data_IF_165116166695
#
_entry.id   IF_165116166695
#
_cell.length_a   1.000
_cell.length_b   1.000
_cell.length_c   1.000
_cell.angle_alpha   90.00
_cell.angle_beta   90.00
_cell.angle_gamma   90.00
#
_symmetry.space_group_name_H-M   'P 1'
#
loop_
_entity.id
_entity.type
_entity.pdbx_description
1 polymer ?
#
# COMPACT_ATOMS: atom_id res chain seq x y z
N UNK A 1 -21.53 20.80 -19.66
CA UNK A 1 -20.93 20.83 -19.35
C UNK A 1 -19.11 20.10 -19.88
N UNK A 2 -18.16 20.88 -20.19
CA UNK A 2 -16.60 19.98 -20.10
C UNK A 2 -16.04 19.98 -19.18
N UNK A 3 -15.61 18.40 -18.85
CA UNK A 3 -15.18 17.92 -18.32
C UNK A 3 -13.44 17.40 -18.78
N UNK A 4 -12.16 17.88 -18.06
CA UNK A 4 -11.09 17.10 -18.88
C UNK A 4 -10.98 15.65 -18.82
N UNK A 5 -10.65 15.00 -19.69
CA UNK A 5 -10.42 13.86 -20.65
C UNK A 5 -10.08 12.88 -19.33
N UNK A 6 -8.53 13.62 -18.77
CA UNK A 6 -8.42 11.95 -17.22
C UNK A 6 -9.49 12.57 -16.47
N UNK A 7 -10.34 13.83 -15.95
CA UNK A 7 -11.72 13.37 -15.03
C UNK A 7 -12.31 12.50 -15.32
N UNK A 8 -12.49 12.31 -16.39
CA UNK A 8 -13.56 11.42 -17.66
C UNK A 8 -13.20 10.07 -17.46
N UNK A 9 -11.97 9.77 -18.11
CA UNK A 9 -11.43 8.55 -17.89
C UNK A 9 -11.20 7.63 -16.44
N UNK A 10 -11.08 8.67 -15.14
CA UNK A 10 -10.72 8.03 -13.67
C UNK A 10 -12.08 7.45 -13.30
N UNK A 11 -12.31 6.08 -13.45
CA UNK A 11 -13.91 5.43 -12.52
C UNK A 11 -13.28 5.48 -11.20
N UNK A 12 -14.48 5.79 -10.39
CA UNK A 12 -14.75 4.91 -8.75
C UNK A 12 -14.01 3.88 -8.98
N UNK A 13 -13.26 3.83 -8.00
CA UNK A 13 -13.42 1.91 -7.65
C UNK A 13 -14.48 1.13 -6.84
N UNK A 14 -14.47 -0.20 -7.28
CA UNK A 14 -15.06 -1.12 -7.18
C UNK A 14 -15.10 -1.10 -5.75
N UNK A 15 -14.30 -1.25 -4.74
CA UNK A 15 -14.33 -1.41 -3.54
C UNK A 15 -15.21 0.12 -2.91
N UNK A 16 -14.88 0.86 -3.18
CA UNK A 16 -15.75 1.96 -2.98
C UNK A 16 -17.37 1.88 -2.68
N UNK A 17 -17.43 1.33 -4.28
CA UNK A 17 -19.16 1.18 -4.20
C UNK A 17 -19.99 -0.18 -3.34
N UNK A 18 -18.94 -0.98 -3.46
CA UNK A 18 -19.04 -2.17 -2.04
C UNK A 18 -19.17 -1.75 -0.57
N UNK A 19 -18.43 -0.44 -0.27
CA UNK A 19 -18.51 0.17 0.82
C UNK A 19 -19.69 0.82 1.33
N UNK A 20 -20.39 1.56 -0.01
CA UNK A 20 -21.35 2.40 0.39
C UNK A 20 -22.77 1.77 0.19
N UNK A 21 -22.31 -0.27 0.23
CA UNK A 21 -23.67 -0.74 0.05
C UNK A 21 -24.10 -1.74 1.61
N UNK A 22 -22.81 -1.67 1.90
CA UNK A 22 -22.81 -1.93 3.43
C UNK A 22 -23.70 -2.26 4.32
N UNK A 23 -24.42 -2.88 5.17
CA UNK A 23 -25.25 -2.77 6.28
C UNK A 23 -24.48 -2.05 7.94
N UNK A 24 -25.48 -1.72 9.20
CA UNK A 24 -24.54 -2.15 9.76
C UNK A 24 -23.90 -3.22 10.55
N UNK A 25 -25.27 -4.20 10.23
CA UNK A 25 -24.73 -5.09 11.08
C UNK A 25 -23.37 -6.47 10.09
N UNK A 26 -23.01 -6.03 9.09
CA UNK A 26 -21.49 -6.74 8.20
C UNK A 26 -20.86 -6.72 8.75
N UNK A 27 -20.05 -7.85 8.70
CA UNK A 27 -18.86 -7.85 9.61
C UNK A 27 -17.63 -7.22 8.50
N UNK A 28 -16.94 -6.29 8.23
CA UNK A 28 -16.19 -5.36 7.36
C UNK A 28 -14.82 -6.09 6.86
N UNK A 29 -14.41 -6.67 6.32
CA UNK A 29 -13.27 -6.96 5.54
C UNK A 29 -12.71 -6.04 4.40
N UNK A 30 -13.56 -5.18 4.10
CA UNK A 30 -13.35 -4.42 2.85
C UNK A 30 -11.95 -3.03 2.93
N UNK A 31 -12.28 -2.70 4.61
CA UNK A 31 -11.78 -1.45 4.60
C UNK A 31 -9.96 -1.79 5.02
N UNK A 32 -9.04 -1.35 4.03
CA UNK A 32 -7.34 -1.69 4.67
C UNK A 32 -7.10 -0.33 5.73
N UNK A 33 -7.53 -0.49 6.87
CA UNK A 33 -7.28 0.22 8.43
C UNK A 33 -6.96 -0.85 9.40
N UNK A 34 -6.22 -0.55 10.31
CA UNK A 34 -5.99 -0.87 11.46
C UNK A 34 -6.83 -0.51 12.44
N UNK A 35 -7.34 -1.26 13.15
CA UNK A 35 -8.12 -0.95 14.40
C UNK A 35 -7.81 -0.49 15.26
N UNK A 36 -6.34 -0.49 15.37
CA UNK A 36 -6.21 0.42 16.85
C UNK A 36 -6.42 1.68 16.57
N UNK A 37 -5.33 2.45 17.35
CA UNK A 37 -5.54 4.01 17.70
C UNK A 37 -3.84 4.22 17.91
N UNK A 38 -3.76 5.48 17.14
CA UNK A 38 -2.50 5.87 17.63
C UNK A 38 -1.99 5.67 18.93
N UNK A 39 -0.51 5.82 19.24
CA UNK A 39 -0.18 5.51 20.66
C UNK A 39 -0.18 7.30 21.14
N UNK A 40 -1.08 7.07 22.71
CA UNK A 40 -1.48 8.16 23.34
C UNK A 40 -0.97 9.31 23.63
N UNK A 41 0.34 9.12 23.78
CA UNK A 41 1.60 10.12 23.55
C UNK A 41 1.51 10.76 22.43
N UNK A 42 1.65 10.67 21.37
CA UNK A 42 1.59 11.04 20.44
C UNK A 42 -0.20 12.11 19.92
N UNK A 43 -0.77 11.28 20.21
CA UNK A 43 -2.57 12.19 20.59
C UNK A 43 -1.64 13.53 21.69
N UNK A 44 -1.39 13.29 22.55
CA UNK A 44 -1.04 14.47 23.54
C UNK A 44 0.03 15.26 22.77
N UNK A 45 0.96 15.01 22.25
CA UNK A 45 2.10 15.55 21.44
C UNK A 45 1.26 16.62 20.55
N UNK A 46 0.70 15.99 19.91
CA UNK A 46 -0.22 17.01 18.90
C UNK A 46 -1.12 18.07 19.49
N UNK A 47 -1.71 17.63 20.75
CA UNK A 47 -2.92 18.60 21.34
C UNK A 47 -1.74 19.64 21.63
N UNK A 48 -0.99 19.05 22.53
CA UNK A 48 0.47 20.02 23.12
C UNK A 48 1.04 20.83 21.81
N UNK A 49 1.18 20.67 20.51
CA UNK A 49 1.75 20.89 19.66
C UNK A 49 0.94 22.10 19.13
N UNK A 50 -0.19 21.52 19.04
CA UNK A 50 -1.45 22.98 18.42
C UNK A 50 -1.61 23.93 19.55
N UNK A 51 -1.70 23.59 20.50
CA UNK A 51 -1.35 24.94 21.76
C UNK A 51 -0.38 25.88 21.62
N UNK A 52 0.96 24.94 21.59
CA UNK A 52 2.06 25.75 21.53
C UNK A 52 2.40 26.69 20.04
N UNK A 53 1.12 26.71 19.19
CA UNK A 53 1.46 28.05 18.20
C UNK A 53 1.72 26.84 17.17
N UNK A 54 2.07 25.70 17.07
CA UNK A 54 2.84 25.20 15.85
C UNK A 54 1.41 24.78 15.06
N UNK A 55 0.86 26.05 14.09
CA UNK A 55 -0.04 25.92 13.39
C UNK A 55 0.32 27.00 12.20
N UNK A 56 1.62 27.11 11.62
CA UNK A 56 2.08 27.76 10.45
C UNK A 56 2.53 26.92 9.59
N UNK A 57 3.30 27.09 7.94
CA UNK A 57 4.16 26.90 7.17
C UNK A 57 4.94 26.18 7.89
N UNK A 58 5.56 24.91 7.78
CA UNK A 58 6.63 24.44 7.64
C UNK A 58 7.40 24.77 6.24
N UNK A 59 9.18 24.14 6.32
CA UNK A 59 9.87 23.83 5.13
C UNK A 59 8.44 23.11 4.27
N UNK A 60 8.96 23.22 2.90
CA UNK A 60 8.21 22.06 2.44
C UNK A 60 8.77 20.73 2.48
N UNK A 61 10.07 20.31 2.13
CA UNK A 61 9.96 19.39 3.00
C UNK A 61 9.59 18.05 4.09
N UNK A 62 9.40 19.32 5.59
CA UNK A 62 9.05 19.06 6.63
C UNK A 62 9.68 19.50 7.59
N UNK A 63 9.79 18.94 8.87
CA UNK A 63 10.46 19.08 9.85
C UNK A 63 11.73 18.34 9.68
N UNK A 64 13.07 19.34 9.88
CA UNK A 64 14.15 18.92 9.98
C UNK A 64 15.02 17.52 10.70
N UNK A 65 14.16 17.55 12.03
CA UNK A 65 14.25 16.58 13.24
C UNK A 65 13.45 15.23 12.71
N UNK A 66 11.93 15.15 11.99
CA UNK A 66 11.90 14.31 12.08
C UNK A 66 11.93 13.29 10.70
N UNK A 67 12.74 14.69 9.67
CA UNK A 67 13.37 14.31 8.48
C UNK A 67 14.45 13.09 8.91
N UNK A 68 15.68 14.09 9.45
CA UNK A 68 16.41 13.42 10.28
C UNK A 68 16.21 11.97 11.28
N UNK A 69 15.18 11.91 11.67
CA UNK A 69 14.62 11.01 12.71
C UNK A 69 14.22 9.90 11.42
N UNK A 70 13.32 10.38 10.74
CA UNK A 70 13.74 8.85 9.71
C UNK A 70 14.40 8.32 8.69
N UNK A 71 15.61 9.12 8.53
CA UNK A 71 16.54 9.30 7.50
C UNK A 71 17.66 7.84 8.74
N UNK A 72 17.65 8.07 9.95
CA UNK A 72 18.21 7.16 10.39
C UNK A 72 17.27 6.17 10.60
N UNK A 73 16.23 5.90 10.78
CA UNK A 73 15.67 4.71 10.74
C UNK A 73 15.95 3.67 9.41
N UNK A 74 16.58 3.94 8.52
CA UNK A 74 17.31 3.09 7.30
C UNK A 74 18.67 3.30 7.32
N UNK A 75 19.15 3.73 8.48
CA UNK A 75 20.57 3.99 8.44
C UNK A 75 21.87 2.50 8.27
N UNK A 76 20.49 1.10 8.51
CA UNK A 76 21.45 -0.13 8.49
C UNK A 76 21.02 -0.96 7.15
N UNK A 77 20.48 0.48 6.39
CA UNK A 77 20.78 0.15 4.69
C UNK A 77 21.51 0.74 3.84
N UNK A 78 21.78 1.99 4.03
CA UNK A 78 22.01 3.18 4.17
C UNK A 78 22.82 4.22 4.85
N UNK A 79 23.57 4.05 5.25
CA UNK A 79 24.45 4.64 6.80
C UNK A 79 24.50 6.56 6.39
N UNK A 80 24.70 6.45 5.03
CA UNK A 80 24.72 8.18 4.39
C UNK A 80 23.73 9.16 4.20
N UNK A 81 22.52 8.36 4.71
CA UNK A 81 21.32 9.07 4.78
C UNK A 81 21.22 9.87 5.49
N UNK A 82 20.52 11.23 5.33
CA UNK A 82 20.07 12.55 6.06
C UNK A 82 18.85 12.93 6.12
N UNK A 83 18.40 14.24 6.61
CA UNK A 83 17.60 14.88 6.69
C UNK A 83 17.10 15.50 4.90
N UNK A 84 18.06 15.42 4.09
CA UNK A 84 17.81 16.18 2.85
C UNK A 84 17.34 15.02 1.55
N UNK A 85 17.66 13.20 2.34
CA UNK A 85 17.39 12.49 1.75
C UNK A 85 15.67 12.42 1.93
N UNK A 86 14.72 13.01 2.87
CA UNK A 86 13.90 13.01 2.93
C UNK A 86 12.63 14.05 2.67
N UNK A 87 11.72 13.51 2.39
CA UNK A 87 10.39 14.63 2.04
C UNK A 87 9.21 14.08 2.97
N UNK A 88 8.13 15.32 3.48
CA UNK A 88 7.59 14.57 4.12
C UNK A 88 6.48 15.26 3.63
N UNK A 89 5.09 14.17 3.64
CA UNK A 89 3.91 14.38 2.39
C UNK A 89 2.78 14.01 3.18
N UNK A 90 1.94 14.41 2.52
CA UNK A 90 0.25 14.43 3.23
C UNK A 90 -0.11 13.08 3.08
N UNK A 91 0.61 12.10 3.17
CA UNK A 91 0.51 10.67 2.77
C UNK A 91 1.10 9.85 1.86
N UNK A 92 1.31 8.58 2.15
CA UNK A 92 1.52 8.18 0.74
C UNK A 92 0.71 8.07 -0.57
N UNK A 93 -0.32 8.06 -0.43
CA UNK A 93 -0.83 8.38 -1.82
C UNK A 93 -0.28 10.20 -2.15
N UNK A 94 0.04 11.16 -1.57
CA UNK A 94 0.40 12.16 -1.93
C UNK A 94 1.80 11.64 -2.74
N UNK A 95 2.54 11.54 -1.83
CA UNK A 95 3.47 10.76 -2.36
C UNK A 95 3.76 10.27 -3.67
N UNK A 96 3.04 9.61 -4.27
CA UNK A 96 2.50 8.51 -5.37
C UNK A 96 2.54 9.98 -6.17
N UNK A 97 1.73 10.81 -5.87
CA UNK A 97 1.72 11.65 -6.76
C UNK A 97 2.35 12.74 -7.23
N UNK A 98 3.48 13.00 -6.32
CA UNK A 98 4.82 14.14 -5.90
C UNK A 98 5.78 13.65 -7.02
N UNK A 99 5.79 12.08 -7.17
CA UNK A 99 6.58 11.61 -7.79
C UNK A 99 6.57 11.03 -9.23
N UNK A 100 5.31 10.97 -9.42
CA UNK A 100 4.48 10.97 -10.80
C UNK A 100 5.06 12.00 -11.60
N UNK A 101 4.43 13.57 -10.55
CA UNK A 101 4.65 14.78 -11.28
C UNK A 101 5.85 15.26 -11.62
N UNK A 102 7.06 14.45 -11.03
CA UNK A 102 8.45 14.39 -10.89
C UNK A 102 8.94 14.12 -11.92
N UNK A 103 8.57 12.54 -12.57
CA UNK A 103 9.23 11.84 -13.56
C UNK A 103 8.83 11.65 -14.78
N UNK A 104 7.13 11.73 -15.17
CA UNK A 104 6.11 11.12 -15.78
C UNK A 104 6.19 12.60 -17.17
N UNK A 105 5.90 12.64 -18.03
CA UNK A 105 5.74 13.09 -19.00
C UNK A 105 4.66 12.59 -20.05
N UNK A 106 3.77 13.54 -20.63
CA UNK A 106 2.62 12.90 -22.16
C UNK A 106 3.21 12.09 -22.78
N UNK A 107 3.29 10.67 -22.67
CA UNK A 107 3.58 9.65 -23.67
C UNK A 107 4.41 9.00 -22.82
N UNK A 108 4.88 9.02 -21.67
CA UNK A 108 5.50 8.28 -20.56
C UNK A 108 4.95 7.23 -20.49
N UNK A 109 5.56 5.56 -20.02
CA UNK A 109 4.59 4.74 -19.17
C UNK A 109 5.47 4.34 -18.36
N UNK A 110 4.64 3.94 -16.89
CA UNK A 110 4.59 3.23 -16.09
C UNK A 110 4.29 2.10 -15.85
N UNK A 111 5.20 0.93 -15.70
CA UNK A 111 5.51 -0.49 -15.35
C UNK A 111 4.40 -0.58 -13.48
N UNK A 112 3.36 -0.96 -13.51
CA UNK A 112 2.63 -1.35 -12.79
C UNK A 112 2.34 -2.79 -12.50
N UNK A 113 2.01 -3.17 -11.07
CA UNK A 113 2.42 -4.54 -11.07
C UNK A 113 0.64 -4.80 -10.80
N UNK A 114 -0.40 -6.31 -11.18
CA UNK A 114 -1.53 -6.25 -11.68
C UNK A 114 -1.71 -7.41 -11.10
N UNK A 115 -2.46 -8.14 -9.49
CA UNK A 115 -3.11 -7.05 -9.03
C UNK A 115 -2.32 -6.22 -8.15
N UNK A 116 -3.05 -4.51 -8.28
CA UNK A 116 -2.25 -3.60 -7.77
C UNK A 116 -3.47 -2.62 -6.95
N UNK A 117 -2.56 -1.75 -5.77
CA UNK A 117 -3.46 -0.68 -5.12
C UNK A 117 -4.29 0.03 -6.18
N UNK A 118 -5.43 0.00 -5.86
CA UNK A 118 -6.29 0.99 -7.13
C UNK A 118 -6.29 2.55 -7.13
N UNK A 119 -5.38 2.77 -6.69
CA UNK A 119 -4.81 4.37 -7.13
C UNK A 119 -3.52 4.26 -7.81
N UNK A 120 -2.96 3.43 -8.04
CA UNK A 120 -1.81 3.57 -8.96
C UNK A 120 -1.60 3.66 -10.79
N UNK A 121 -2.77 3.30 -11.35
CA UNK A 121 -3.02 3.83 -12.47
C UNK A 121 -3.75 4.87 -12.55
N UNK A 122 -4.43 5.26 -11.45
CA UNK A 122 -5.18 6.78 -11.96
C UNK A 122 -4.02 7.45 -12.02
N UNK A 123 -3.22 7.84 -10.98
CA UNK A 123 -2.03 8.72 -10.38
C UNK A 123 -1.20 8.61 -11.58
N UNK A 124 -1.03 7.54 -12.57
CA UNK A 124 -0.18 7.62 -13.56
C UNK A 124 -0.65 8.60 -14.66
N UNK A 125 -2.45 8.10 -14.86
CA UNK A 125 -2.96 9.03 -16.05
C UNK A 125 -3.09 10.22 -15.37
N UNK A 126 -3.57 10.91 -14.11
CA UNK A 126 -3.83 12.27 -13.55
C UNK A 126 -2.22 12.85 -14.15
N UNK A 127 -1.02 12.59 -13.51
CA UNK A 127 0.57 13.08 -14.32
C UNK A 127 0.59 12.98 -15.96
N UNK A 128 -0.44 12.42 -16.79
CA UNK A 128 -0.62 12.80 -17.71
C UNK A 128 0.17 11.35 -18.92
N UNK A 129 0.72 10.26 -18.02
CA UNK A 129 1.35 9.28 -18.48
C UNK A 129 0.56 8.05 -18.39
N UNK A 130 0.93 7.01 -19.44
CA UNK A 130 0.47 5.53 -19.14
C UNK A 130 0.40 4.60 -18.42
N UNK A 131 -0.35 3.89 -17.69
CA UNK A 131 -0.12 2.45 -17.10
C UNK A 131 -0.37 1.28 -17.89
N UNK A 132 1.73 0.65 -17.64
CA UNK A 132 1.61 -0.46 -18.35
C UNK A 132 1.32 -1.40 -17.40
N UNK A 133 0.36 -2.52 -17.59
CA UNK A 133 0.50 -3.75 -16.20
C UNK A 133 1.55 -4.81 -16.44
N UNK A 134 2.01 -5.04 -15.62
CA UNK A 134 2.80 -6.61 -15.23
C UNK A 134 2.23 -7.52 -14.09
N UNK A 135 1.76 -8.79 -15.26
CA UNK A 135 1.26 -9.53 -13.76
C UNK A 135 1.94 -10.35 -12.66
N UNK A 136 1.01 -10.45 -11.77
CA UNK A 136 1.93 -10.81 -10.94
C UNK A 136 0.79 -11.97 -10.28
N UNK A 137 1.28 -13.37 -10.44
CA UNK A 137 0.25 -14.39 -10.76
C UNK A 137 0.55 -14.78 -9.13
N UNK A 138 -0.83 -15.52 -8.71
CA UNK A 138 -1.21 -16.59 -7.97
C UNK A 138 0.15 -17.62 -7.78
N UNK A 139 0.45 -17.89 -8.68
CA UNK A 139 1.24 -19.71 -8.68
C UNK A 139 2.49 -19.03 -8.42
N UNK A 140 3.21 -17.80 -8.35
CA UNK A 140 4.32 -17.55 -7.91
C UNK A 140 4.98 -16.56 -6.75
N UNK A 141 3.28 -16.46 -5.82
CA UNK A 141 2.86 -15.83 -4.97
C UNK A 141 2.79 -14.28 -4.71
N UNK A 142 2.42 -14.11 -6.39
CA UNK A 142 2.20 -12.53 -6.66
C UNK A 142 3.65 -11.73 -6.28
N UNK A 143 4.78 -12.35 -6.90
CA UNK A 143 6.00 -12.00 -6.90
C UNK A 143 5.82 -11.94 -8.74
N UNK A 144 6.29 -10.83 -9.60
CA UNK A 144 6.54 -10.50 -11.20
C UNK A 144 7.92 -11.35 -11.37
N UNK A 145 7.28 -12.20 -12.56
CA UNK A 145 8.50 -12.70 -13.34
C UNK A 145 9.20 -12.16 -14.41
N UNK A 146 10.68 -11.78 -14.67
CA UNK A 146 11.10 -11.58 -15.05
C UNK A 146 10.93 -11.23 -16.82
N UNK A 147 10.62 -12.39 -17.17
CA UNK A 147 9.76 -12.55 -18.27
C UNK A 147 9.05 -11.68 -18.99
N UNK A 148 7.88 -11.39 -17.79
CA UNK A 148 6.70 -10.71 -18.25
C UNK A 148 7.14 -9.20 -18.08
N UNK A 149 7.90 -8.62 -17.27
CA UNK A 149 8.51 -7.92 -17.04
C UNK A 149 8.74 -6.97 -18.61
N UNK A 150 10.08 -8.60 -19.29
CA UNK A 150 10.48 -7.95 -20.40
C UNK A 150 9.79 -7.65 -21.88
N UNK A 151 8.63 -8.35 -21.76
CA UNK A 151 7.12 -8.35 -22.30
C UNK A 151 6.51 -7.09 -22.26
N UNK A 152 6.84 -6.14 -21.31
CA UNK A 152 5.99 -5.47 -21.14
C UNK A 152 7.12 -3.94 -21.46
N UNK A 153 8.10 -4.27 -21.01
CA UNK A 153 9.34 -3.06 -21.04
C UNK A 153 9.46 -2.44 -22.87
N UNK A 154 9.29 -1.21 -22.90
CA UNK A 154 9.70 -0.20 -24.12
C UNK A 154 10.15 1.27 -24.02
N UNK A 155 10.70 1.36 -25.21
CA UNK A 155 11.35 2.60 -24.95
C UNK A 155 10.57 4.03 -24.44
N UNK A 156 9.51 3.05 -24.35
CA UNK A 156 8.57 5.03 -23.68
C UNK A 156 8.73 4.13 -22.00
N UNK A 157 8.85 3.37 -21.34
CA UNK A 157 8.93 3.16 -20.12
C UNK A 157 9.98 3.94 -19.20
N UNK A 158 9.66 4.65 -18.22
CA UNK A 158 10.36 6.04 -17.53
C UNK A 158 10.75 5.02 -15.98
N UNK A 159 9.78 4.46 -15.63
CA UNK A 159 9.55 3.78 -14.32
C UNK A 159 8.93 2.78 -14.08
N UNK A 160 8.83 1.84 -13.12
CA UNK A 160 8.86 1.10 -12.44
C UNK A 160 8.04 0.58 -11.11
N UNK A 161 7.00 0.58 -10.24
CA UNK A 161 6.66 0.18 -9.34
C UNK A 161 6.73 -0.93 -8.56
N UNK A 162 6.99 -1.13 -7.42
CA UNK A 162 7.00 -1.84 -6.70
C UNK A 162 6.07 -2.09 -5.50
N UNK A 163 5.29 -2.71 -5.27
CA UNK A 163 4.58 -2.91 -3.63
C UNK A 163 4.77 -4.24 -2.54
N UNK A 164 5.94 -4.08 -1.82
CA UNK A 164 6.15 -4.65 -1.02
C UNK A 164 6.36 -4.47 0.34
N UNK A 165 5.67 -5.11 1.42
CA UNK A 165 4.57 -5.77 1.41
C UNK A 165 3.08 -5.42 0.94
N UNK A 166 2.59 -6.84 -0.39
CA UNK A 166 1.83 -6.18 -1.28
C UNK A 166 0.31 -6.06 -0.87
N UNK A 167 -0.51 -4.91 -1.37
CA UNK A 167 -1.92 -4.92 -1.13
C UNK A 167 -2.24 -4.98 -2.57
N UNK A 168 -3.12 -5.68 -3.16
CA UNK A 168 -4.04 -6.49 -2.01
C UNK A 168 -3.24 -7.76 -2.00
N UNK A 169 -2.45 -8.68 -2.25
CA UNK A 169 -2.21 -9.89 -2.04
C UNK A 169 -1.39 -10.40 -0.83
N UNK A 170 -0.65 -9.73 0.13
CA UNK A 170 0.31 -9.42 1.19
C UNK A 170 1.21 -10.26 1.19
N UNK A 171 1.90 -10.43 -0.24
CA UNK A 171 2.86 -11.04 -0.97
C UNK A 171 4.05 -10.49 -0.81
N UNK A 172 5.06 -10.73 -0.41
CA UNK A 172 6.65 -9.75 -0.12
C UNK A 172 7.77 -10.81 -1.30
N UNK A 173 8.77 -9.90 -0.88
CA UNK A 173 9.89 -10.65 -2.08
C UNK A 173 11.23 -11.56 -1.29
N UNK A 174 11.70 -12.29 -1.71
CA UNK A 174 13.02 -12.48 -0.99
C UNK A 174 14.49 -11.49 -1.37
N UNK A 175 15.96 -11.07 -1.05
CA UNK A 175 16.30 -10.42 -0.96
C UNK A 175 16.93 -10.85 -2.47
N UNK A 176 16.61 -11.98 -3.15
CA UNK A 176 17.51 -12.32 -4.09
C UNK A 176 16.26 -12.18 -5.75
N UNK A 177 15.14 -12.24 -4.75
CA UNK A 177 14.21 -11.88 -6.21
C UNK A 177 14.56 -10.43 -6.25
N UNK A 178 14.15 -8.93 -5.01
CA UNK A 178 14.45 -8.18 -5.00
C UNK A 178 15.61 -7.81 -6.29
N UNK A 179 16.57 -8.30 -5.73
CA UNK A 179 17.90 -8.23 -6.95
C UNK A 179 17.90 -8.36 -8.06
N UNK A 180 17.09 -8.97 -8.30
CA UNK A 180 16.81 -9.57 -9.51
C UNK A 180 15.88 -8.65 -10.50
N UNK A 181 14.73 -7.51 -9.43
CA UNK A 181 13.68 -7.13 -10.72
C UNK A 181 14.98 -5.87 -10.04
N UNK A 182 15.67 -5.37 -9.13
CA UNK A 182 16.33 -3.64 -9.64
C UNK A 182 17.56 -4.17 -11.33
N UNK A 183 17.88 -5.46 -10.84
CA UNK A 183 18.57 -5.80 -12.04
C UNK A 183 18.29 -5.46 -13.69
N UNK A 184 16.95 -5.70 -13.37
CA UNK A 184 16.02 -5.47 -14.55
C UNK A 184 16.03 -4.03 -14.55
N UNK A 185 15.49 -3.28 -13.58
CA UNK A 185 15.51 -2.29 -13.51
C UNK A 185 16.48 -1.15 -14.10
N UNK A 186 17.72 -1.46 -13.46
CA UNK A 186 18.82 -1.42 -13.95
C UNK A 186 19.79 -0.86 -15.10
N UNK A 187 19.31 -2.84 -15.95
CA UNK A 187 19.58 -2.56 -17.06
C UNK A 187 18.84 -2.34 -18.58
N UNK A 188 17.59 -1.66 -17.72
CA UNK A 188 16.57 -0.88 -18.74
C UNK A 188 16.49 0.78 -18.19
N UNK A 189 17.49 1.16 -17.25
CA UNK A 189 17.81 2.62 -16.96
C UNK A 189 16.37 3.05 -16.55
N UNK A 190 15.27 2.44 -15.95
CA UNK A 190 13.95 2.67 -15.12
C UNK A 190 14.01 3.46 -13.96
N UNK A 191 13.35 4.49 -13.20
CA UNK A 191 13.54 4.81 -11.96
C UNK A 191 12.21 3.71 -11.35
N UNK A 192 12.98 3.05 -10.20
CA UNK A 192 12.30 2.30 -9.40
C UNK A 192 11.07 2.55 -8.17
N UNK A 193 9.94 3.40 -8.34
CA UNK A 193 9.29 3.34 -7.49
C UNK A 193 8.77 2.91 -6.42
N UNK A 194 9.35 2.30 -5.09
CA UNK A 194 8.56 1.25 -4.05
C UNK A 194 7.78 1.94 -2.95
N UNK A 195 6.56 0.99 -2.74
CA UNK A 195 5.75 1.42 -2.09
C UNK A 195 5.85 0.82 -1.22
N UNK A 196 6.81 0.67 0.50
CA UNK A 196 7.08 -0.31 1.28
C UNK A 196 6.02 0.24 2.46
N UNK A 197 5.09 1.14 2.46
CA UNK A 197 4.23 1.19 3.69
C UNK A 197 4.06 0.06 4.73
N UNK A 198 4.15 -1.00 4.35
CA UNK A 198 3.91 -2.22 4.92
C UNK A 198 5.09 -2.59 5.94
N UNK A 199 6.10 -1.68 5.56
CA UNK A 199 7.10 -2.36 6.32
C UNK A 199 7.46 -2.86 7.39
N UNK A 200 6.73 -2.57 8.15
CA UNK A 200 6.51 -3.28 9.97
C UNK A 200 5.79 -3.96 10.14
N UNK A 201 4.71 -4.20 9.46
CA UNK A 201 3.75 -5.38 9.21
C UNK A 201 4.66 -6.30 8.58
N UNK A 202 5.00 -7.36 9.02
CA UNK A 202 6.00 -8.51 8.03
C UNK A 202 5.82 -10.02 9.07
N UNK A 203 5.52 -11.30 8.69
CA UNK A 203 5.42 -12.47 9.29
C UNK A 203 6.30 -13.13 9.25
N UNK A 204 6.99 -14.02 10.16
CA UNK A 204 7.98 -14.81 10.07
C UNK A 204 9.68 -14.98 9.06
N UNK A 205 9.60 -13.46 8.58
CA UNK A 205 10.41 -12.84 7.33
C UNK A 205 11.29 -11.64 7.99
N UNK A 206 12.19 -11.25 7.32
CA UNK A 206 12.25 -9.75 7.63
C UNK A 206 11.79 -8.99 6.14
N UNK A 207 11.55 -7.39 6.37
CA UNK A 207 11.58 -6.66 5.57
C UNK A 207 12.52 -6.55 4.59
N UNK A 208 12.11 -6.67 3.01
CA UNK A 208 13.26 -6.89 2.46
C UNK A 208 12.94 -5.07 1.88
N UNK A 209 13.47 -4.02 1.50
CA UNK A 209 13.33 -3.09 1.13
C UNK A 209 14.59 -2.92 -0.82
N UNK A 210 14.49 -2.23 -1.32
CA UNK A 210 14.84 -1.46 -2.28
C UNK A 210 15.35 -0.49 -2.11
N UNK A 211 15.60 0.52 -1.09
CA UNK A 211 16.28 1.13 -0.62
C UNK A 211 17.84 0.85 -0.14
N UNK A 212 19.34 1.17 -0.36
CA UNK A 212 20.61 0.91 -0.30
C UNK A 212 21.18 -0.54 -1.01
N UNK A 213 20.56 -0.89 -1.83
CA UNK A 213 20.60 -2.04 -2.96
C UNK A 213 21.51 -1.65 -4.07
N UNK A 214 22.32 -0.62 -4.00
CA UNK A 214 23.14 0.07 -5.09
C UNK A 214 22.75 0.18 -6.25
N UNK A 215 21.22 0.55 -6.88
CA UNK A 215 20.72 1.54 -7.59
C UNK A 215 20.54 3.14 -7.02
N UNK A 216 20.84 3.71 -7.61
CA UNK A 216 20.30 5.27 -7.65
C UNK A 216 19.21 5.84 -7.86
N UNK A 217 18.24 5.14 -8.47
CA UNK A 217 17.33 5.73 -8.99
C UNK A 217 16.07 4.60 -8.61
N UNK A 218 16.67 5.05 -7.10
CA UNK A 218 15.19 4.25 -6.53
C UNK A 218 14.86 5.28 -5.70
N UNK A 219 13.39 5.22 -5.66
CA UNK A 219 12.53 6.62 -4.49
C UNK A 219 11.36 5.75 -3.48
N UNK A 220 11.49 4.70 -2.35
CA UNK A 220 10.51 4.89 -1.42
C UNK A 220 10.00 5.72 -1.04
N UNK A 221 8.97 5.21 -0.91
CA UNK A 221 7.14 5.63 -0.23
C UNK A 221 6.97 4.93 0.86
N UNK A 222 6.74 5.80 2.27
CA UNK A 222 6.27 4.83 3.40
C UNK A 222 5.33 5.85 3.99
N UNK A 223 4.27 5.37 4.92
CA UNK A 223 3.74 6.81 5.51
C UNK A 223 2.98 5.93 7.16
N UNK A 224 2.62 6.78 7.90
CA UNK A 224 2.58 6.72 9.47
C UNK A 224 1.57 5.99 9.64
N UNK A 225 0.34 6.03 8.31
CA UNK A 225 -0.74 5.55 8.69
C UNK A 225 -1.26 3.88 8.51
N UNK A 226 -0.11 2.94 8.31
CA UNK A 226 0.02 1.53 9.19
C UNK A 226 0.66 1.77 9.91
N UNK A 227 2.12 2.01 9.93
CA UNK A 227 3.03 1.80 11.12
C UNK A 227 2.50 2.12 12.81
N UNK A 228 1.79 3.59 12.66
CA UNK A 228 1.50 3.85 13.90
C UNK A 228 -0.22 4.16 13.77
N UNK A 229 -0.84 3.43 12.99
CA UNK A 229 -2.81 3.65 13.04
C UNK A 229 -2.97 4.80 12.84
N UNK A 230 -1.85 5.68 12.31
CA UNK A 230 -2.53 7.32 11.97
C UNK A 230 -3.15 7.24 10.76
N UNK A 231 -3.93 6.68 9.96
CA UNK A 231 -5.01 6.54 8.75
C UNK A 231 -5.07 7.93 8.51
N UNK A 232 -6.15 8.23 9.37
CA UNK A 232 -6.78 9.67 9.60
C UNK A 232 -5.59 10.90 9.40
N UNK A 233 -4.85 10.88 10.06
CA UNK A 233 -3.77 11.96 10.26
C UNK A 233 -2.85 12.37 9.29
N UNK A 234 -3.07 11.76 7.75
CA UNK A 234 -2.58 12.11 6.74
C UNK A 234 -1.07 12.53 6.55
N UNK A 235 -0.27 11.50 7.36
CA UNK A 235 1.33 11.71 7.09
C UNK A 235 1.84 10.80 6.31
N UNK A 236 2.79 11.09 5.51
CA UNK A 236 4.09 9.54 5.02
C UNK A 236 4.79 10.84 4.65
N UNK A 237 5.92 9.90 3.73
CA UNK A 237 7.30 10.34 3.79
C UNK A 237 7.70 9.96 2.25
N UNK A 238 8.45 10.44 1.87
CA UNK A 238 9.37 9.83 0.30
C UNK A 238 10.72 9.85 0.97
N UNK A 239 11.58 8.84 0.42
CA UNK A 239 13.16 8.82 0.70
C UNK A 239 13.99 8.33 -0.47
N UNK A 240 15.09 8.50 -0.97
CA UNK A 240 15.75 8.30 -1.88
C UNK A 240 17.11 8.93 -1.53
N UNK A 241 18.29 7.89 -2.10
CA UNK A 241 19.59 8.58 -2.03
C UNK A 241 19.89 9.28 -2.91
N UNK A 242 18.93 9.70 -4.18
CA UNK A 242 19.26 10.74 -5.38
C UNK A 242 18.68 11.75 -4.62
N UNK A 243 19.58 12.84 -4.87
CA UNK A 243 19.53 13.94 -4.12
C UNK A 243 18.88 14.79 -5.11
N UNK A 244 18.97 14.39 -6.78
CA UNK A 244 18.61 15.44 -7.59
C UNK A 244 16.94 15.02 -8.01
N UNK A 245 16.66 13.64 -7.82
CA UNK A 245 15.17 13.58 -7.34
C UNK A 245 14.63 13.88 -6.01
N UNK A 246 15.04 13.98 -4.91
CA UNK A 246 14.47 14.62 -3.85
C UNK A 246 14.11 16.03 -4.22
N UNK A 247 15.51 16.74 -4.97
CA UNK A 247 15.02 18.43 -4.99
C UNK A 247 13.91 18.87 -6.34
N UNK A 248 13.54 17.75 -7.20
CA UNK A 248 12.42 17.91 -7.82
C UNK A 248 11.00 17.36 -7.69
N UNK A 249 11.35 16.38 -6.68
CA UNK A 249 10.16 15.86 -5.62
C UNK A 249 9.27 16.65 -4.62
N UNK A 250 10.90 17.13 -3.97
CA UNK A 250 10.01 18.25 -3.00
C UNK A 250 9.28 19.89 -3.93
N UNK A 251 10.32 19.99 -5.25
CA UNK A 251 9.48 21.00 -5.81
C UNK A 251 7.95 20.84 -6.29
N UNK A 252 8.00 19.68 -6.81
CA UNK A 252 6.46 18.89 -6.97
C UNK A 252 5.83 19.37 -5.42
N UNK A 253 5.79 18.56 -4.51
CA UNK A 253 5.02 19.00 -2.89
C UNK A 253 4.65 20.31 -3.07
N UNK A 254 5.52 21.69 -3.16
CA UNK A 254 5.56 22.64 -2.52
C UNK A 254 3.99 23.09 -3.65
N UNK A 255 3.84 22.69 -4.95
CA UNK A 255 3.02 22.99 -5.78
C UNK A 255 1.48 22.57 -5.51
N UNK A 256 1.68 21.19 -4.79
CA UNK A 256 0.41 20.70 -4.52
C UNK A 256 0.13 20.74 -3.13
N UNK A 257 0.54 21.20 -2.03
CA UNK A 257 0.55 20.99 -0.95
C UNK A 257 1.07 22.01 -0.16
N UNK A 258 2.28 23.09 -0.47
CA UNK A 258 2.37 23.63 0.12
C UNK A 258 4.09 23.21 0.85
N UNK A 259 3.22 22.43 2.31
CA UNK A 259 4.01 21.63 3.55
C UNK A 259 3.03 20.43 4.17
N UNK A 260 3.41 19.45 4.63
CA UNK A 260 2.30 18.90 5.81
C UNK A 260 2.14 19.77 6.80
N UNK A 261 1.12 18.88 7.67
CA UNK A 261 1.15 20.02 9.25
C UNK A 261 1.76 19.62 9.77
N UNK A 262 2.15 21.01 10.71
CA UNK A 262 3.29 20.98 11.57
C UNK A 262 3.22 20.52 12.46
N UNK A 263 1.99 20.68 13.42
CA UNK A 263 1.57 19.85 14.48
C UNK A 263 1.77 18.57 14.59
N UNK A 264 1.14 17.64 13.32
CA UNK A 264 1.14 16.08 13.29
C UNK A 264 2.79 15.96 13.01
N UNK A 265 3.35 16.52 12.44
CA UNK A 265 5.03 15.88 12.24
C UNK A 265 5.71 15.78 13.99
N UNK A 266 5.34 16.77 14.52
CA UNK A 266 5.71 16.71 16.26
C UNK A 266 5.05 15.63 16.85
N UNK A 267 4.16 15.33 16.66
CA UNK A 267 3.09 13.93 17.39
C UNK A 267 4.10 12.57 16.74
N UNK A 268 4.40 12.17 15.05
CA UNK A 268 4.80 11.33 14.88
C UNK A 268 6.52 11.30 15.07
N UNK A 269 7.06 12.80 15.42
CA UNK A 269 8.39 12.51 16.04
C UNK A 269 8.75 11.90 17.23
N UNK A 270 7.27 12.19 18.40
CA UNK A 270 7.17 12.14 19.35
C UNK A 270 6.64 10.04 19.57
N UNK A 271 5.94 10.24 18.55
CA UNK A 271 5.90 8.56 17.89
C UNK A 271 6.87 7.16 18.15
N UNK A 272 7.91 7.94 17.11
CA UNK A 272 9.03 7.46 16.61
C UNK A 272 10.00 7.42 18.10
N UNK A 273 10.39 8.11 18.40
CA UNK A 273 11.46 7.80 20.04
C UNK A 273 11.30 7.75 20.93
N UNK A 274 9.15 7.79 21.39
CA UNK A 274 9.15 6.96 22.74
C UNK A 274 8.32 5.95 22.75
N UNK A 275 7.90 5.39 21.35
CA UNK A 275 6.70 4.53 21.23
C UNK A 275 7.78 3.10 20.14
N UNK A 276 8.55 3.08 20.27
CA UNK A 276 9.41 2.40 18.73
C UNK A 276 8.96 0.71 18.54
N UNK A 277 8.38 0.31 20.01
CA UNK A 277 7.66 -0.73 20.24
C UNK A 277 6.27 -1.14 19.61
N UNK A 278 5.31 0.15 19.19
CA UNK A 278 4.10 -0.02 18.97
C UNK A 278 3.82 -0.59 17.69
N UNK A 279 4.72 -0.42 16.85
CA UNK A 279 4.33 -1.41 15.51
C UNK A 279 4.08 -2.77 15.34
N UNK A 280 5.78 -3.44 16.66
CA UNK A 280 5.81 -4.15 16.60
C UNK A 280 4.64 -5.70 17.54
N UNK A 281 4.31 -4.65 18.46
CA UNK A 281 2.98 -5.03 19.31
C UNK A 281 2.02 -5.19 18.27
N UNK A 282 1.42 -4.24 17.38
CA UNK A 282 0.46 -4.23 16.50
C UNK A 282 0.57 -5.26 15.26
N UNK A 283 1.73 -5.79 15.44
CA UNK A 283 2.06 -7.16 14.05
C UNK A 283 2.21 -8.33 14.99
N UNK A 284 2.33 -8.43 15.76
CA UNK A 284 1.96 -9.78 16.53
C UNK A 284 0.55 -9.90 16.57
N UNK A 285 -0.28 -9.19 17.13
CA UNK A 285 -1.84 -9.35 16.80
C UNK A 285 -2.39 -9.56 15.21
N UNK A 286 -1.75 -8.76 14.26
CA UNK A 286 -2.05 -9.64 12.40
C UNK A 286 -1.18 -10.37 12.53
N UNK A 287 -0.69 -10.76 13.25
CA UNK A 287 -0.29 -12.45 12.64
C UNK A 287 -0.89 -13.36 13.29
N UNK A 288 -1.59 -12.87 14.46
CA UNK A 288 -2.55 -13.88 14.89
C UNK A 288 -3.87 -13.71 14.16
N UNK A 289 -3.90 -12.60 13.62
CA UNK A 289 -4.94 -12.65 12.99
C UNK A 289 -5.12 -13.59 11.96
N UNK A 290 -4.07 -13.32 11.13
CA UNK A 290 -3.77 -13.81 9.63
C UNK A 290 -3.92 -15.51 9.43
N UNK A 291 -3.18 -16.04 10.51
CA UNK A 291 -3.06 -17.31 11.17
C UNK A 291 -4.58 -18.02 11.35
N UNK A 292 -5.05 -17.19 11.74
CA UNK A 292 -7.09 -17.62 12.16
C UNK A 292 -7.87 -17.73 10.52
N UNK A 293 -7.42 -16.44 9.95
CA UNK A 293 -8.52 -15.98 8.62
C UNK A 293 -7.70 -17.09 7.50
N UNK A 294 -6.76 -17.38 7.60
CA UNK A 294 -6.05 -18.85 6.35
C UNK A 294 -6.07 -19.52 6.59
N UNK A 295 -6.17 -20.16 7.90
CA UNK A 295 -6.94 -21.56 8.55
C UNK A 295 -8.33 -21.64 8.20
N UNK A 296 -9.11 -20.78 8.28
CA UNK A 296 -10.59 -20.86 7.88
C UNK A 296 -10.66 -20.59 6.89
N UNK A 297 -10.34 -19.92 5.73
CA UNK A 297 -10.15 -19.55 3.73
C UNK A 297 -9.91 -21.37 3.83
N UNK A 298 -8.44 -21.60 3.47
CA UNK A 298 -8.18 -23.01 3.41
C UNK A 298 -9.31 -24.47 3.65
N UNK A 299 -9.58 -24.37 4.83
CA UNK A 299 -10.64 -25.15 4.96
C UNK A 299 -11.77 -25.27 4.16
N UNK A 300 -12.22 -24.33 3.58
CA UNK A 300 -13.29 -23.91 2.90
C UNK A 300 -13.50 -24.68 1.45
N UNK A 301 -13.69 -25.16 0.55
CA UNK A 301 -14.22 -26.13 -0.49
C UNK A 301 -13.79 -25.13 -1.74
N UNK A 302 -13.08 -25.46 -2.91
CA UNK A 302 -12.84 -24.74 -3.70
C UNK A 302 -12.89 -23.01 -3.35
N UNK A 303 -11.81 -23.00 -1.90
CA UNK A 303 -10.93 -21.88 -1.62
C UNK A 303 -9.40 -22.23 -1.76
N UNK A 304 -8.48 -21.44 -2.05
CA UNK A 304 -7.32 -21.53 -2.36
C UNK A 304 -6.71 -20.22 -1.83
N UNK A 305 -5.68 -20.05 -0.55
CA UNK A 305 -5.28 -18.82 -0.31
C UNK A 305 -3.93 -19.16 0.02
N UNK A 306 -2.33 -18.02 -0.41
CA UNK A 306 -1.37 -18.55 0.04
C UNK A 306 -1.72 -18.00 1.55
N UNK A 307 -0.77 -18.25 1.92
CA UNK A 307 -0.01 -17.46 3.90
C UNK A 307 0.56 -16.15 3.70
N UNK A 308 -0.06 -15.36 3.68
CA UNK A 308 0.93 -13.75 3.41
C UNK A 308 1.64 -14.13 4.38
N UNK A 309 3.16 -13.25 3.97
CA UNK A 309 4.34 -13.12 4.88
C UNK A 309 4.39 -11.24 5.32
N UNK A 310 3.31 -10.52 4.62
CA UNK A 310 3.61 -9.53 5.02
C UNK A 310 1.94 -8.55 5.02
N UNK A 311 1.70 -7.14 5.29
CA UNK A 311 0.92 -6.70 4.97
C UNK A 311 -0.39 -6.98 5.88
N UNK A 312 -1.85 -6.43 5.52
CA UNK A 312 -3.02 -7.35 6.48
C UNK A 312 -3.83 -7.94 5.57
N UNK A 313 -3.68 -8.23 4.26
CA UNK A 313 -4.43 -8.74 3.15
C UNK A 313 -4.56 -10.14 2.95
N UNK A 314 -5.44 -10.68 3.10
CA UNK A 314 -5.16 -11.90 2.31
C UNK A 314 -6.28 -12.01 0.77
N UNK A 315 -5.67 -12.78 -0.11
CA UNK A 315 -5.94 -12.76 -1.42
C UNK A 315 -6.28 -14.22 -2.24
N UNK A 316 -6.76 -15.02 -1.64
CA UNK A 316 -7.78 -16.21 -1.61
C UNK A 316 -8.13 -15.88 -3.48
N UNK A 317 -8.00 -17.13 -3.75
CA UNK A 317 -9.03 -17.87 -5.03
C UNK A 317 -9.89 -18.40 -4.53
N UNK A 318 -11.17 -18.25 -5.58
CA UNK A 318 -12.13 -18.68 -4.80
C UNK A 318 -12.96 -19.14 -5.87
N UNK A 319 -13.16 -20.18 -6.23
CA UNK A 319 -13.95 -21.06 -7.15
C UNK A 319 -15.45 -21.19 -6.93
N UNK A 320 -16.22 -20.63 -7.73
CA UNK A 320 -17.99 -20.59 -7.36
C UNK A 320 -18.04 -20.68 -8.49
N UNK A 321 -18.62 -21.98 -9.78
CA UNK A 321 -18.96 -22.39 -10.94
C UNK A 321 -19.95 -21.60 -11.57
N UNK A 322 -19.67 -20.67 -12.64
CA UNK A 322 -20.26 -19.74 -13.38
C UNK A 322 -20.68 -18.28 -12.85
N UNK A 323 -19.62 -18.30 -11.88
CA UNK A 323 -19.52 -16.66 -11.03
C UNK A 323 -18.61 -15.82 -11.27
N UNK A 324 -18.30 -14.57 -11.10
CA UNK A 324 -17.35 -13.93 -10.99
C UNK A 324 -16.99 -13.59 -10.12
N UNK A 325 -15.65 -12.45 -9.85
CA UNK A 325 -15.50 -12.31 -8.45
C UNK A 325 -16.89 -11.08 -7.95
N UNK A 326 -17.22 -10.21 -8.56
CA UNK A 326 -18.07 -9.46 -8.30
C UNK A 326 -19.18 -9.65 -8.11
N UNK A 327 -19.57 -11.27 -8.70
CA UNK A 327 -20.78 -11.68 -8.08
C UNK A 327 -20.71 -12.10 -6.63
N UNK A 328 -19.77 -13.08 -6.48
CA UNK A 328 -19.13 -13.57 -5.52
C UNK A 328 -19.46 -12.49 -3.86
N UNK A 329 -18.66 -11.67 -4.24
CA UNK A 329 -18.58 -10.73 -3.09
C UNK A 329 -19.86 -10.17 -2.73
N UNK A 330 -20.62 -9.83 -4.15
CA UNK A 330 -22.23 -9.31 -3.68
C UNK A 330 -23.19 -10.35 -3.18
N UNK A 331 -22.66 -11.56 -3.41
CA UNK A 331 -23.39 -12.77 -2.68
C UNK A 331 -22.88 -12.54 -1.40
N UNK A 332 -21.90 -12.52 -0.85
CA UNK A 332 -21.20 -12.42 0.77
C UNK A 332 -21.98 -11.17 1.28
N UNK A 333 -21.80 -9.54 0.99
CA UNK A 333 -22.32 -9.11 0.83
C UNK A 333 -24.02 -8.97 1.64
N UNK A 334 -24.76 -9.65 0.70
CA UNK A 334 -25.70 -9.96 1.21
C UNK A 334 -25.98 -11.06 2.55
N UNK A 335 -24.90 -12.00 2.77
CA UNK A 335 -24.75 -12.64 3.89
C UNK A 335 -24.10 -11.79 4.79
N UNK A 336 -23.92 -10.77 4.67
CA UNK A 336 -23.82 -9.76 5.72
C UNK A 336 -21.94 -10.05 6.18
N UNK A 337 -21.29 -10.00 5.15
CA UNK A 337 -19.66 -9.85 4.98
C UNK A 337 -19.04 -8.98 4.05
N UNK A 338 -18.76 -7.84 4.11
CA UNK A 338 -17.80 -7.27 3.33
C UNK A 338 -16.85 -7.33 2.99
N UNK A 339 -16.15 -7.47 1.87
CA UNK A 339 -14.63 -7.77 1.14
C UNK A 339 -15.09 -7.43 -0.19
N UNK A 340 -13.82 -7.06 -0.98
CA UNK A 340 -13.62 -6.84 -2.27
C UNK A 340 -12.99 -7.89 -3.29
N UNK A 341 -13.80 -7.54 -4.16
CA UNK A 341 -14.06 -8.51 -5.74
C UNK A 341 -11.81 -8.50 -5.96
N UNK A 342 -11.94 -9.05 -6.66
CA UNK A 342 -10.54 -9.45 -7.08
C UNK A 342 -10.26 -8.35 -8.53
N UNK A 343 -11.02 -8.28 -9.04
CA UNK A 343 -11.64 -7.29 -9.85
C UNK A 343 -11.68 -6.09 -9.96
N UNK A 344 -11.75 -5.63 -9.20
CA UNK A 344 -11.07 -4.38 -8.46
C UNK A 344 -9.81 -3.69 -8.15
N UNK A 345 -9.08 -4.72 -8.30
CA UNK A 345 -7.21 -4.61 -8.27
C UNK A 345 -6.68 -4.59 -9.64
N UNK A 346 -7.56 -4.93 -10.64
CA UNK A 346 -7.20 -5.24 -11.91
C UNK A 346 -7.77 -6.37 -12.72
N UNK A 347 -7.80 -7.16 -14.20
CA UNK A 347 -8.18 -8.04 -14.76
C UNK A 347 -7.16 -9.60 -13.81
N UNK A 348 -6.46 -8.96 -13.31
CA UNK A 348 -5.36 -10.27 -13.51
C UNK A 348 -6.23 -11.04 -11.54
N UNK A 349 -6.86 -10.13 -11.07
CA UNK A 349 -7.18 -10.33 -9.81
C UNK A 349 -8.69 -11.02 -9.72
N UNK A 350 -9.59 -11.54 -10.62
CA UNK A 350 -10.52 -12.06 -11.50
C UNK A 350 -10.26 -13.57 -10.44
N UNK A 351 -11.14 -13.84 -10.07
CA UNK A 351 -11.36 -15.53 -9.40
C UNK A 351 -10.72 -15.33 -8.00
N UNK A 352 -10.35 -14.10 -7.64
CA UNK A 352 -9.97 -13.35 -6.05
C UNK A 352 -11.01 -13.15 -5.43
N UNK A 353 -10.99 -12.69 -4.18
CA UNK A 353 -11.37 -12.00 -3.36
C UNK A 353 -10.61 -11.44 -2.25
N UNK A 354 -10.22 -9.95 -2.02
CA UNK A 354 -9.50 -9.75 -0.74
C UNK A 354 -9.97 -9.36 0.78
N UNK A 355 -9.78 -9.86 1.35
CA UNK A 355 -9.83 -9.88 2.46
C UNK A 355 -8.61 -8.85 3.72
N UNK A 356 -9.31 -7.61 4.32
CA UNK A 356 -8.37 -7.23 5.64
C UNK A 356 -8.98 -7.89 6.47
N UNK A 357 -7.98 -8.16 7.52
CA UNK A 357 -7.75 -8.74 8.47
C UNK A 357 -7.50 -7.73 9.54
N UNK A 358 -8.22 -6.69 9.58
CA UNK A 358 -7.60 -5.69 10.29
C UNK A 358 -8.90 -5.29 11.70
N UNK A 359 -9.84 -6.36 11.69
CA UNK A 359 -10.78 -6.62 12.77
C UNK A 359 -10.77 -7.70 14.22
N UNK A 360 -10.96 -7.28 15.11
CA UNK A 360 -11.06 -8.34 15.92
C UNK A 360 -11.15 -9.80 16.20
N UNK A 361 -10.35 -10.66 16.78
CA UNK A 361 -10.25 -12.13 16.17
C UNK A 361 -12.10 -12.62 16.07
N UNK A 362 -12.98 -12.18 17.30
CA UNK A 362 -13.96 -12.53 16.98
C UNK A 362 -15.03 -12.59 16.01
N UNK A 363 -14.80 -11.00 15.71
CA UNK A 363 -15.36 -10.95 14.26
C UNK A 363 -14.90 -11.69 12.90
N UNK A 364 -13.49 -11.71 13.11
CA UNK A 364 -12.81 -12.78 11.98
C UNK A 364 -13.45 -14.30 11.81
N UNK A 365 -13.45 -14.75 13.22
CA UNK A 365 -14.38 -15.70 13.15
C UNK A 365 -15.94 -16.01 12.59
N UNK A 366 -16.76 -15.49 13.05
CA UNK A 366 -17.84 -14.59 12.60
C UNK A 366 -18.22 -14.58 11.18
N UNK A 367 -17.39 -13.50 10.62
CA UNK A 367 -16.99 -13.73 9.01
C UNK A 367 -17.27 -14.78 8.56
N UNK A 368 -15.93 -15.43 8.92
CA UNK A 368 -15.93 -16.37 8.23
C UNK A 368 -16.98 -17.86 8.07
N UNK A 369 -17.48 -18.16 9.54
CA UNK A 369 -18.57 -18.50 9.74
C UNK A 369 -19.75 -18.15 8.29
N UNK A 370 -19.92 -17.17 8.79
CA UNK A 370 -20.89 -16.46 7.10
C UNK A 370 -20.25 -16.35 5.28
N UNK A 371 -19.03 -16.53 5.47
CA UNK A 371 -18.48 -16.63 4.00
C UNK A 371 -18.40 -18.22 3.70
N UNK A 372 -18.37 -19.41 4.47
CA UNK A 372 -18.44 -20.85 4.76
C UNK A 372 -19.91 -20.90 4.09
N UNK A 373 -20.83 -20.75 4.92
CA UNK A 373 -22.23 -20.55 4.68
C UNK A 373 -22.80 -20.12 2.94
N UNK A 374 -21.83 -19.02 3.07
CA UNK A 374 -22.90 -18.26 1.86
C UNK A 374 -21.74 -19.50 0.21
N UNK A 375 -20.41 -19.21 0.50
CA UNK A 375 -19.67 -20.54 -0.28
C UNK A 375 -20.63 -21.56 -0.67
N UNK A 376 -20.66 -22.11 0.50
CA UNK A 376 -21.46 -23.61 0.17
C UNK A 376 -22.67 -23.53 -0.09
N UNK A 377 -23.55 -22.27 -0.09
CA UNK A 377 -25.31 -22.68 -0.81
C UNK A 377 -24.95 -21.95 -2.35
N UNK A 378 -23.77 -20.89 -2.79
CA UNK A 378 -23.69 -21.21 -4.25
C UNK A 378 -23.07 -22.20 -5.09
N UNK A 379 -22.68 -23.16 -4.04
CA UNK A 379 -21.85 -24.46 -4.66
C UNK A 379 -23.05 -25.40 -4.72
N UNK A 380 -24.82 -25.07 -4.23
CA UNK A 380 -25.59 -26.07 -4.25
C UNK A 380 -25.73 -27.37 -3.27
N UNK A 381 -25.09 -27.00 -2.11
CA UNK A 381 -24.20 -27.51 -0.60
C UNK A 381 -25.47 -27.23 0.29
#
# INVERSE_FOLDING_TARGET
MRFSERANSIRPTGVRRMFDMAGDDSVQFGLGEPDFQPPDLAIDAFEKAMREGRNKYTTTAGLPELRQKIAETWHYLSPELDETNVCITMSGTNALLDIFLALVDPGDEVLIPEPYFPLYPPDVVICGGQPSLYPCRFENGFVPKIEDLEEQVNENTVAILYNFPSNPTGGNVTPEERDELLAFAERNDLWVITDEVYDRIVYDCEHVSFLGAGYDKVIMINSFSKTFAMTGWRIGYILSENLEAMSHITKMQYYVTACSNDAMQYAVLEAMEKAPDYPAKMCQEFKARRDLICERLNAMEGVSCHIPTGAFYVFPKVDVPGMNSEEIAMALLEGGVLCSPGSAFGEAGEGHLRFAYTIGREDISRGMDRVEKVLAKLRGQ
#
